data_IF_117464323402
#
_entry.id   IF_117464323402
#
_cell.length_a   1.000
_cell.length_b   1.000
_cell.length_c   1.000
_cell.angle_alpha   90.00
_cell.angle_beta   90.00
_cell.angle_gamma   90.00
#
_symmetry.space_group_name_H-M   'P 1'
#
loop_
_entity.id
_entity.type
_entity.pdbx_description
1 polymer ?
#
# COMPACT_ATOMS: atom_id res chain seq x y z
N UNK A 1 -16.81 8.16 -25.83
CA UNK A 1 -16.42 8.64 -24.50
C UNK A 1 -17.25 8.58 -23.45
N UNK A 2 -16.25 7.84 -22.50
CA UNK A 2 -16.66 7.42 -20.97
C UNK A 2 -17.58 8.75 -20.51
N UNK A 3 -18.56 8.03 -19.91
CA UNK A 3 -19.42 9.29 -18.76
C UNK A 3 -18.44 9.48 -17.92
N UNK A 4 -18.81 10.66 -17.63
CA UNK A 4 -18.18 11.11 -16.33
C UNK A 4 -18.85 10.50 -14.98
N UNK A 5 -17.63 9.92 -14.12
CA UNK A 5 -18.36 9.65 -12.50
C UNK A 5 -17.82 10.37 -11.20
N UNK A 6 -19.11 10.30 -10.44
CA UNK A 6 -18.43 10.86 -9.13
C UNK A 6 -18.23 9.33 -8.37
N UNK A 7 -16.99 9.17 -8.20
CA UNK A 7 -16.67 8.06 -7.15
C UNK A 7 -17.22 9.29 -5.47
N UNK A 8 -17.22 8.37 -4.45
CA UNK A 8 -17.06 8.21 -2.91
C UNK A 8 -15.74 7.55 -2.71
N UNK A 9 -14.83 7.65 -2.14
CA UNK A 9 -13.76 7.25 -1.81
C UNK A 9 -13.81 6.80 -0.13
N UNK A 10 -14.01 5.53 0.41
CA UNK A 10 -13.87 5.72 1.94
C UNK A 10 -12.64 5.18 2.67
N UNK A 11 -11.96 5.41 3.65
CA UNK A 11 -11.14 5.22 4.30
C UNK A 11 -10.81 5.18 5.80
N UNK A 12 -9.69 4.48 6.35
CA UNK A 12 -9.95 4.52 7.49
C UNK A 12 -8.48 5.49 7.79
N UNK A 13 -7.83 6.38 7.41
CA UNK A 13 -7.07 6.90 8.16
C UNK A 13 -6.99 8.23 7.03
N UNK A 14 -6.90 9.44 7.60
CA UNK A 14 -6.18 10.86 6.74
C UNK A 14 -5.79 10.67 5.62
N UNK A 15 -6.02 11.21 4.57
CA UNK A 15 -5.14 10.89 3.24
C UNK A 15 -4.14 11.29 3.38
N UNK A 16 -3.43 12.55 3.67
CA UNK A 16 -2.14 12.79 4.24
C UNK A 16 -1.34 12.12 5.50
N UNK A 17 -2.10 11.25 5.87
CA UNK A 17 -0.81 10.35 6.93
C UNK A 17 -0.12 9.96 5.79
N UNK A 18 1.20 9.38 6.34
CA UNK A 18 2.37 8.26 5.83
C UNK A 18 1.75 7.03 5.69
N UNK A 19 1.58 6.43 4.76
CA UNK A 19 1.31 5.30 4.02
C UNK A 19 1.39 4.74 3.04
N UNK A 20 0.92 3.19 2.28
CA UNK A 20 0.87 3.00 0.91
C UNK A 20 -0.39 3.36 0.54
N UNK A 21 -1.24 3.18 1.36
CA UNK A 21 -2.70 3.27 0.98
C UNK A 21 -3.17 4.83 0.88
N UNK A 22 -2.17 5.33 1.88
CA UNK A 22 -3.22 7.22 1.25
C UNK A 22 -2.42 7.92 0.39
N UNK A 23 -1.19 7.11 -0.30
CA UNK A 23 -0.54 7.52 -1.25
C UNK A 23 -1.24 6.77 -2.67
N UNK A 24 -1.59 5.73 -2.64
CA UNK A 24 -2.12 5.06 -3.89
C UNK A 24 -3.61 5.69 -4.01
N UNK A 25 -4.70 6.17 -2.56
CA UNK A 25 -5.70 6.99 -3.19
C UNK A 25 -5.73 8.27 -3.51
N UNK A 26 -4.67 8.72 -3.11
CA UNK A 26 -4.18 10.70 -2.94
C UNK A 26 -3.49 10.28 -5.13
N UNK A 27 -3.21 9.12 -5.30
CA UNK A 27 -2.78 9.16 -7.11
C UNK A 27 -3.81 8.41 -7.80
N UNK A 28 -4.56 8.00 -7.23
CA UNK A 28 -6.04 7.17 -7.61
C UNK A 28 -7.01 8.82 -7.98
N UNK A 29 -7.17 9.21 -7.24
CA UNK A 29 -7.77 10.79 -7.49
C UNK A 29 -7.11 11.86 -8.00
N UNK A 30 -5.83 12.20 -8.14
CA UNK A 30 -5.01 12.43 -9.16
C UNK A 30 -5.41 12.18 -10.29
N UNK A 31 -5.45 10.90 -10.87
CA UNK A 31 -5.28 11.07 -11.98
C UNK A 31 -7.04 9.99 -12.56
N UNK A 32 -8.00 9.76 -12.01
CA UNK A 32 -9.15 10.04 -11.99
C UNK A 32 -9.65 11.03 -12.84
N UNK A 33 -9.52 12.40 -11.66
CA UNK A 33 -9.46 14.08 -11.89
C UNK A 33 -9.05 14.24 -12.84
N UNK A 34 -8.05 14.14 -13.70
CA UNK A 34 -7.30 14.33 -14.72
C UNK A 34 -8.52 13.76 -16.00
N UNK A 35 -8.63 12.18 -15.84
CA UNK A 35 -9.49 12.09 -16.98
C UNK A 35 -11.06 12.45 -16.86
N UNK A 36 -11.06 13.42 -15.97
CA UNK A 36 -12.74 14.19 -15.79
C UNK A 36 -13.53 13.52 -15.04
N UNK A 37 -13.41 13.00 -14.11
CA UNK A 37 -14.30 12.27 -13.26
C UNK A 37 -14.23 12.97 -12.00
N UNK A 38 -15.46 12.76 -11.09
CA UNK A 38 -15.08 13.47 -9.32
C UNK A 38 -14.66 12.78 -8.89
N UNK A 39 -14.22 12.76 -8.16
CA UNK A 39 -13.47 12.13 -6.81
C UNK A 39 -13.72 12.45 -5.43
N UNK A 40 -14.67 12.13 -4.67
CA UNK A 40 -14.40 13.04 -3.07
C UNK A 40 -14.07 11.49 -2.19
N UNK A 41 -13.13 12.41 -1.37
CA UNK A 41 -12.61 11.19 -0.22
C UNK A 41 -13.69 11.63 1.17
N UNK A 42 -14.07 10.71 1.47
CA UNK A 42 -14.62 10.54 2.80
C UNK A 42 -13.13 10.11 3.93
N UNK A 43 -12.86 10.37 4.99
CA UNK A 43 -11.90 10.28 5.91
C UNK A 43 -11.93 10.65 7.10
N UNK A 44 -11.65 9.57 8.18
CA UNK A 44 -11.17 11.01 9.75
C UNK A 44 -10.74 12.06 9.35
N UNK A 45 -10.94 13.05 10.34
CA UNK A 45 -10.43 13.83 10.69
C UNK A 45 -8.95 14.28 11.10
N UNK A 46 -8.34 14.69 10.62
CA UNK A 46 -6.65 15.39 11.18
C UNK A 46 -6.53 16.41 12.28
N UNK A 47 -5.59 16.27 13.29
CA UNK A 47 -5.43 17.35 14.05
C UNK A 47 -4.83 18.76 13.26
N UNK A 48 -3.80 18.13 11.93
CA UNK A 48 -2.93 18.63 11.86
C UNK A 48 -3.14 19.27 10.47
N UNK A 49 -4.62 18.83 9.81
CA UNK A 49 -4.53 18.69 8.19
C UNK A 49 -6.30 18.87 7.94
N UNK A 50 -6.80 20.39 7.68
CA UNK A 50 -7.79 21.02 7.55
C UNK A 50 -8.23 20.57 6.44
N UNK A 51 -9.90 20.45 5.90
CA UNK A 51 -10.54 20.12 5.01
C UNK A 51 -9.86 20.47 3.45
N UNK A 52 -9.78 20.03 2.17
CA UNK A 52 -9.88 20.91 0.92
C UNK A 52 -10.95 20.51 0.64
N UNK A 53 -10.85 20.78 -1.06
CA UNK A 53 -12.10 20.62 -1.74
C UNK A 53 -11.86 18.80 -2.06
N UNK A 54 -12.91 18.45 -2.12
CA UNK A 54 -12.77 16.91 -2.65
C UNK A 54 -12.62 15.97 -1.70
N UNK A 55 -12.59 16.78 -0.13
CA UNK A 55 -12.74 15.99 1.08
C UNK A 55 -13.95 15.90 2.21
N UNK A 56 -14.06 14.72 2.57
CA UNK A 56 -15.51 14.96 3.79
C UNK A 56 -14.58 14.53 4.67
N UNK A 57 -14.28 15.80 5.67
CA UNK A 57 -13.50 14.96 6.80
C UNK A 57 -14.69 14.66 7.92
N UNK A 58 -14.47 13.63 8.63
CA UNK A 58 -15.48 13.21 10.18
C UNK A 58 -15.09 13.49 11.09
N UNK A 59 -15.52 13.65 12.17
CA UNK A 59 -14.72 13.86 13.45
C UNK A 59 -14.18 12.33 13.56
N UNK A 60 -13.30 12.20 14.70
CA UNK A 60 -12.55 11.75 14.57
C UNK A 60 -12.09 11.66 16.09
N UNK A 61 -11.38 10.59 16.78
CA UNK A 61 -11.16 10.45 17.94
C UNK A 61 -9.10 9.82 17.60
N UNK A 62 -8.04 11.12 18.15
CA UNK A 62 -6.79 10.62 18.00
C UNK A 62 -6.74 9.05 18.57
N UNK A 63 -5.90 8.46 17.79
CA UNK A 63 -5.59 7.19 18.55
C UNK A 63 -4.23 6.73 18.59
N UNK A 64 -3.32 8.06 18.17
CA UNK A 64 -1.50 8.01 18.77
C UNK A 64 -1.51 9.71 18.76
N UNK A 65 -0.23 9.61 19.52
CA UNK A 65 -0.09 11.38 20.42
C UNK A 65 0.44 12.10 19.14
N UNK A 66 0.95 11.59 17.92
CA UNK A 66 0.64 12.34 16.94
C UNK A 66 -0.71 12.83 16.25
N UNK A 67 -1.71 11.98 16.10
CA UNK A 67 -2.94 12.42 15.60
C UNK A 67 -2.79 12.66 14.42
N UNK A 68 -1.73 11.22 13.84
CA UNK A 68 -1.31 10.40 12.08
C UNK A 68 -3.03 9.27 12.28
N UNK A 69 -3.24 8.79 13.31
CA UNK A 69 -4.57 7.61 12.87
C UNK A 69 -5.55 8.43 14.16
N UNK A 70 -6.60 8.36 13.24
CA UNK A 70 -8.34 8.60 13.78
C UNK A 70 -8.72 7.50 13.65
N UNK A 71 -9.70 7.48 14.83
CA UNK A 71 -10.53 6.60 15.06
C UNK A 71 -12.17 7.13 14.58
N UNK A 72 -13.11 7.10 13.68
CA UNK A 72 -14.67 7.60 13.07
C UNK A 72 -15.16 6.61 13.79
N UNK A 73 -16.01 6.50 14.76
CA UNK A 73 -17.29 6.32 15.20
C UNK A 73 -18.44 5.88 14.39
N UNK A 74 -19.21 4.91 14.12
CA UNK A 74 -20.61 5.10 13.38
C UNK A 74 -21.43 5.11 14.29
N UNK A 75 -21.08 6.88 14.40
CA UNK A 75 -22.18 7.13 14.61
C UNK A 75 -23.24 7.95 14.73
N UNK A 76 -24.56 8.56 15.39
CA UNK A 76 -25.44 9.13 14.52
C UNK A 76 -25.19 10.75 14.30
N UNK A 77 -24.09 11.14 14.75
CA UNK A 77 -23.69 12.85 13.97
C UNK A 77 -22.94 12.42 12.92
N UNK A 78 -22.02 11.19 12.64
CA UNK A 78 -21.61 11.17 11.45
C UNK A 78 -22.14 10.57 10.14
N UNK A 79 -23.23 10.04 10.71
CA UNK A 79 -24.26 9.59 9.49
C UNK A 79 -25.15 10.94 9.56
N UNK A 80 -25.60 11.82 10.47
CA UNK A 80 -26.48 12.83 9.65
C UNK A 80 -25.41 13.89 8.90
N UNK A 81 -23.82 13.97 9.15
CA UNK A 81 -22.97 15.10 8.76
C UNK A 81 -23.13 14.48 6.67
N UNK A 82 -22.59 12.92 7.05
CA UNK A 82 -22.44 12.38 5.12
C UNK A 82 -23.69 12.67 4.82
N UNK A 83 -25.02 12.13 5.15
CA UNK A 83 -26.19 12.31 4.21
C UNK A 83 -26.71 13.54 3.91
N UNK A 84 -26.65 14.80 5.11
CA UNK A 84 -26.65 16.01 4.65
C UNK A 84 -26.23 16.65 3.34
N UNK A 85 -24.27 16.38 3.62
CA UNK A 85 -23.17 16.64 2.94
C UNK A 85 -24.08 15.69 1.39
N UNK A 86 -24.29 14.68 1.51
CA UNK A 86 -24.79 14.17 -0.44
C UNK A 86 -26.04 14.99 0.00
N UNK A 87 -27.09 15.11 0.56
CA UNK A 87 -28.40 15.95 0.17
C UNK A 87 -28.11 17.04 -0.70
N UNK A 88 -26.95 17.95 0.05
CA UNK A 88 -26.61 19.35 -0.77
C UNK A 88 -25.76 19.19 -2.14
N UNK A 89 -25.48 17.63 -2.17
CA UNK A 89 -24.27 17.72 -3.86
C UNK A 89 -25.44 17.59 -4.68
N UNK A 90 -25.01 19.02 -5.80
CA UNK A 90 -25.69 19.23 -6.88
C UNK A 90 -25.52 18.17 -8.18
N UNK A 91 -24.36 17.03 -8.06
CA UNK A 91 -23.91 16.14 -8.62
C UNK A 91 -23.91 14.63 -7.56
N UNK A 92 -24.77 14.16 -7.47
CA UNK A 92 -24.69 13.13 -6.93
C UNK A 92 -23.32 12.11 -7.10
N UNK A 93 -23.01 10.90 -5.86
CA UNK A 93 -22.04 10.12 -6.11
C UNK A 93 -23.08 9.08 -7.02
N UNK A 94 -22.05 8.53 -8.16
CA UNK A 94 -22.49 7.34 -8.99
C UNK A 94 -22.18 5.67 -8.50
N UNK A 95 -21.14 6.02 -7.44
CA UNK A 95 -20.37 4.81 -6.92
C UNK A 95 -19.47 5.21 -5.45
N UNK A 96 -19.55 4.29 -4.94
CA UNK A 96 -19.02 3.97 -3.39
C UNK A 96 -17.71 3.11 -4.01
N UNK A 97 -16.24 3.25 -3.79
CA UNK A 97 -15.12 2.63 -3.44
C UNK A 97 -14.71 2.99 -2.03
N UNK A 98 -14.92 1.52 -1.04
CA UNK A 98 -14.18 1.38 0.05
C UNK A 98 -13.11 1.06 0.04
N UNK A 99 -12.25 1.46 0.41
CA UNK A 99 -10.34 1.39 0.88
C UNK A 99 -10.52 1.36 2.06
N UNK A 100 -11.24 1.07 2.93
CA UNK A 100 -11.05 1.10 4.51
C UNK A 100 -11.68 -0.29 4.93
N UNK A 101 -10.70 -0.93 5.41
CA UNK A 101 -11.10 -2.29 6.10
C UNK A 101 -11.27 -2.35 7.47
N UNK A 102 -11.47 -1.50 8.30
CA UNK A 102 -11.92 -1.22 9.71
C UNK A 102 -13.66 0.01 9.80
N UNK A 103 -13.53 1.04 9.76
CA UNK A 103 -14.25 1.95 9.79
C UNK A 103 -14.84 2.45 9.28
N UNK A 104 -13.90 2.86 7.93
CA UNK A 104 -14.20 3.64 6.75
C UNK A 104 -14.91 2.49 5.90
N UNK A 105 -14.58 1.63 6.27
CA UNK A 105 -15.52 0.22 5.80
C UNK A 105 -16.81 -0.21 6.12
N UNK A 106 -17.18 0.18 7.60
CA UNK A 106 -18.88 -0.33 8.17
C UNK A 106 -19.05 1.23 7.47
N UNK A 107 -18.33 2.62 7.61
CA UNK A 107 -19.74 4.06 7.27
C UNK A 107 -19.60 3.63 6.20
N UNK A 108 -18.98 3.58 4.86
CA UNK A 108 -18.93 3.59 3.82
C UNK A 108 -20.32 2.46 3.20
N UNK A 109 -20.12 1.36 3.76
CA UNK A 109 -20.87 0.34 3.64
C UNK A 109 -22.60 0.98 3.76
N UNK A 110 -22.65 1.46 5.08
CA UNK A 110 -23.82 1.43 5.33
C UNK A 110 -24.34 3.25 5.12
N UNK A 111 -23.41 4.02 4.38
CA UNK A 111 -23.85 5.23 3.32
C UNK A 111 -24.47 4.65 2.11
N UNK A 112 -23.85 3.94 1.51
CA UNK A 112 -23.88 3.25 0.02
C UNK A 112 -25.37 2.89 0.04
N UNK A 113 -25.63 1.80 1.19
CA UNK A 113 -26.69 1.39 1.29
C UNK A 113 -27.92 2.34 1.94
N UNK A 114 -27.70 3.10 2.23
CA UNK A 114 -29.14 4.64 2.41
C UNK A 114 -29.31 4.83 1.00
N UNK A 115 -28.26 5.30 0.42
CA UNK A 115 -28.36 5.93 -0.52
C UNK A 115 -28.91 4.79 -2.01
N UNK A 116 -28.68 3.61 -1.81
CA UNK A 116 -28.64 2.71 -2.78
C UNK A 116 -27.84 3.06 -3.71
N UNK A 117 -26.43 3.09 -3.99
CA UNK A 117 -25.54 3.60 -4.74
C UNK A 117 -24.67 2.09 -4.40
N UNK A 118 -24.53 1.48 -5.73
CA UNK A 118 -23.07 0.45 -5.60
C UNK A 118 -22.39 0.48 -5.41
N UNK A 119 -21.51 -0.42 -4.75
CA UNK A 119 -20.28 -0.60 -4.09
C UNK A 119 -18.94 -1.46 -4.90
N UNK A 120 -18.09 -0.60 -4.79
CA UNK A 120 -17.16 -1.32 -4.96
C UNK A 120 -15.92 -1.39 -3.66
N UNK A 121 -15.12 -2.61 -3.32
CA UNK A 121 -14.16 -3.06 -2.19
C UNK A 121 -12.78 -2.97 -2.66
N UNK A 122 -11.82 -2.41 -1.57
CA UNK A 122 -10.34 -2.82 -2.00
C UNK A 122 -9.95 -2.88 -0.90
N UNK A 123 -9.52 -4.59 -0.54
CA UNK A 123 -9.11 -4.80 0.64
C UNK A 123 -7.45 -4.56 0.43
N UNK A 124 -7.21 -4.35 1.99
CA UNK A 124 -5.73 -3.61 2.03
C UNK A 124 -4.71 -4.19 2.99
N UNK A 125 -5.80 -4.76 3.76
CA UNK A 125 -4.97 -4.99 5.01
C UNK A 125 -5.00 -6.59 5.03
N UNK A 126 -3.57 -7.72 5.51
CA UNK A 126 -4.22 -8.86 5.77
C UNK A 126 -4.25 -8.63 7.35
N UNK A 127 -5.57 -8.79 7.78
CA UNK A 127 -5.82 -8.22 9.09
C UNK A 127 -5.52 -9.53 10.09
N UNK A 128 -5.11 -10.97 9.03
CA UNK A 128 -4.93 -11.50 10.80
C UNK A 128 -3.64 -11.78 11.03
N UNK A 129 -2.67 -11.38 9.99
CA UNK A 129 -1.55 -11.21 10.49
C UNK A 129 -1.15 -10.20 11.31
N UNK A 130 -1.55 -9.38 10.96
CA UNK A 130 -0.99 -7.84 11.91
C UNK A 130 -1.82 -7.67 12.90
N UNK A 131 -2.76 -8.28 13.32
CA UNK A 131 -3.39 -8.01 14.79
C UNK A 131 -3.19 -8.55 15.40
N UNK A 132 -3.05 -10.33 15.37
CA UNK A 132 -2.61 -11.44 15.71
C UNK A 132 -1.09 -11.06 16.36
N UNK A 133 -0.07 -10.71 16.03
CA UNK A 133 1.51 -10.06 15.98
C UNK A 133 1.21 -9.20 16.67
N UNK A 134 0.22 -7.95 16.74
CA UNK A 134 0.63 -6.87 17.61
C UNK A 134 -0.58 -7.01 18.88
N UNK A 135 -1.68 -7.11 18.63
CA UNK A 135 -2.59 -7.16 20.30
C UNK A 135 -2.26 -9.06 20.52
N UNK A 136 -2.09 -9.45 20.00
CA UNK A 136 -2.56 -10.97 20.87
C UNK A 136 -4.22 -11.54 20.66
N UNK A 137 -4.19 -13.13 20.63
CA UNK A 137 -5.19 -12.90 19.81
C UNK A 137 -6.37 -13.19 20.90
N UNK A 138 -6.41 -12.90 21.94
CA UNK A 138 -8.12 -12.56 22.53
C UNK A 138 -8.69 -11.54 22.46
N UNK A 139 -7.23 -10.69 22.67
CA UNK A 139 -7.89 -8.34 21.94
C UNK A 139 -8.13 -8.74 20.56
N UNK A 140 -7.64 -9.51 19.90
CA UNK A 140 -8.06 -9.46 18.14
C UNK A 140 -9.34 -9.73 18.30
N UNK A 141 -9.50 -11.08 18.87
CA UNK A 141 -11.04 -11.51 18.71
C UNK A 141 -11.90 -10.57 19.32
N UNK A 142 -12.12 -10.44 20.71
CA UNK A 142 -12.63 -9.48 20.81
C UNK A 142 -12.74 -8.00 19.97
N UNK A 143 -11.43 -7.25 19.88
CA UNK A 143 -12.06 -6.14 18.84
C UNK A 143 -12.50 -6.44 17.29
N UNK A 144 -12.72 -7.87 16.82
CA UNK A 144 -13.22 -8.27 15.72
C UNK A 144 -14.45 -9.07 15.98
N UNK A 145 -14.90 -9.10 16.96
CA UNK A 145 -16.06 -9.14 17.32
C UNK A 145 -17.10 -7.87 17.53
N UNK A 146 -16.21 -7.05 17.91
CA UNK A 146 -16.79 -5.43 17.94
C UNK A 146 -17.16 -5.16 16.48
N UNK A 147 -15.97 -4.95 15.84
CA UNK A 147 -16.60 -4.85 14.06
C UNK A 147 -17.53 -5.33 13.56
N UNK A 148 -17.60 -6.58 13.60
CA UNK A 148 -18.18 -7.70 13.19
C UNK A 148 -20.07 -7.18 13.39
N UNK A 149 -20.26 -7.00 14.65
CA UNK A 149 -21.16 -6.83 15.39
C UNK A 149 -22.07 -5.21 14.76
N UNK A 150 -21.13 -4.33 15.09
CA UNK A 150 -21.56 -3.22 13.99
C UNK A 150 -21.82 -3.38 12.42
N UNK A 151 -21.13 -4.39 11.69
CA UNK A 151 -21.43 -4.78 10.62
C UNK A 151 -22.22 -5.10 10.03
N UNK A 152 -22.87 -6.11 11.14
CA UNK A 152 -23.83 -6.96 10.78
C UNK A 152 -25.20 -6.28 10.87
N UNK A 153 -25.17 -4.84 11.15
CA UNK A 153 -26.26 -4.31 10.69
C UNK A 153 -26.87 -3.88 9.52
N UNK A 154 -25.67 -3.98 8.73
CA UNK A 154 -25.86 -3.80 6.99
C UNK A 154 -25.48 -4.61 6.22
N UNK A 155 -25.25 -6.13 6.52
CA UNK A 155 -25.26 -7.05 5.52
C UNK A 155 -26.29 -7.80 5.64
N UNK A 156 -27.35 -8.25 4.43
CA UNK A 156 -28.25 -8.65 4.18
C UNK A 156 -28.62 -10.18 4.31
N UNK A 157 -27.34 -10.73 4.35
CA UNK A 157 -27.14 -12.37 4.46
C UNK A 157 -26.01 -12.73 5.00
N UNK A 158 -25.81 -12.81 6.02
CA UNK A 158 -24.98 -12.92 6.97
C UNK A 158 -24.67 -14.31 6.92
N UNK A 159 -22.80 -15.52 6.78
CA UNK A 159 -22.63 -16.16 6.58
C UNK A 159 -22.47 -16.71 8.32
N UNK A 160 -22.79 -17.75 8.14
CA UNK A 160 -22.19 -18.86 9.28
C UNK A 160 -21.19 -18.86 9.47
N UNK A 161 -20.59 -18.56 10.77
CA UNK A 161 -18.99 -18.20 10.71
C UNK A 161 -18.85 -17.65 12.55
N UNK A 162 -17.23 -17.85 12.59
CA UNK A 162 -17.14 -17.53 13.68
C UNK A 162 -17.31 -15.80 14.28
N UNK A 163 -18.11 -15.18 14.94
CA UNK A 163 -17.79 -13.75 15.16
C UNK A 163 -16.38 -13.85 15.99
N UNK A 164 -15.59 -13.14 15.37
CA UNK A 164 -14.51 -12.23 15.98
C UNK A 164 -13.24 -13.04 14.79
N UNK A 165 -13.70 -13.65 13.97
CA UNK A 165 -12.49 -14.26 12.97
C UNK A 165 -12.12 -13.11 11.77
N UNK A 166 -10.85 -13.26 11.96
CA UNK A 166 -10.58 -11.83 10.99
C UNK A 166 -11.25 -11.94 9.60
N UNK A 167 -11.25 -13.38 8.82
CA UNK A 167 -11.15 -13.40 7.61
C UNK A 167 -13.05 -13.31 7.71
N UNK A 168 -13.73 -14.15 8.53
CA UNK A 168 -14.80 -13.82 8.34
C UNK A 168 -15.65 -12.14 8.65
N UNK A 169 -14.58 -11.63 9.46
CA UNK A 169 -15.24 -9.71 9.05
C UNK A 169 -14.47 -9.68 7.28
N UNK A 170 -13.55 -10.15 7.26
CA UNK A 170 -13.35 -9.13 5.58
C UNK A 170 -14.54 -9.80 4.75
N UNK A 171 -15.00 -10.92 4.79
CA UNK A 171 -15.98 -11.34 4.42
C UNK A 171 -17.52 -10.24 4.62
N UNK A 172 -18.12 -10.57 5.34
CA UNK A 172 -19.32 -9.43 5.62
C UNK A 172 -19.14 -8.46 5.14
N UNK A 173 -17.25 -7.89 4.97
CA UNK A 173 -17.23 -6.43 4.64
C UNK A 173 -17.41 -6.45 3.02
N UNK A 174 -16.97 -7.29 2.56
CA UNK A 174 -16.85 -7.48 1.15
C UNK A 174 -18.44 -8.53 0.35
N UNK A 175 -19.65 -8.79 1.46
CA UNK A 175 -20.42 -9.52 0.68
C UNK A 175 -21.48 -8.47 0.12
N UNK A 176 -21.41 -7.10 0.78
CA UNK A 176 -22.46 -6.64 -0.32
C UNK A 176 -21.47 -5.45 -1.47
N UNK A 177 -20.67 -5.68 -1.63
CA UNK A 177 -19.57 -5.25 -2.84
C UNK A 177 -19.69 -5.72 -4.23
N UNK A 178 -20.13 -5.46 -5.13
CA UNK A 178 -20.51 -5.24 -6.94
C UNK A 178 -19.20 -5.89 -7.34
N UNK A 179 -17.70 -5.84 -6.27
CA UNK A 179 -16.83 -6.07 -7.22
C UNK A 179 -15.71 -5.64 -5.38
N UNK A 180 -14.76 -7.15 -5.64
CA UNK A 180 -13.72 -6.55 -4.69
C UNK A 180 -12.65 -6.75 -5.38
N UNK A 181 -11.61 -6.25 -4.94
CA UNK A 181 -9.93 -6.13 -5.32
C UNK A 181 -8.93 -6.19 -4.70
N UNK A 182 -8.09 -6.41 -4.76
CA UNK A 182 -6.65 -6.99 -4.22
C UNK A 182 -5.78 -6.26 -5.00
N UNK A 183 -4.26 -5.68 -4.19
CA UNK A 183 -3.73 -5.06 -4.48
C UNK A 183 -2.39 -6.26 -5.41
N UNK A 184 -2.33 -7.18 -5.25
CA UNK A 184 -1.55 -8.50 -6.25
C UNK A 184 -2.40 -9.47 -5.96
N UNK A 185 -1.65 -10.79 -7.08
CA UNK A 185 -2.29 -12.10 -6.92
C UNK A 185 -1.97 -12.74 -5.86
N UNK A 186 -1.02 -12.71 -5.22
CA UNK A 186 -0.84 -13.62 -3.88
C UNK A 186 -2.31 -13.43 -2.66
N UNK A 187 -2.15 -12.09 -2.30
CA UNK A 187 -3.50 -11.36 -1.76
C UNK A 187 -4.83 -11.57 -2.52
N UNK A 188 -5.02 -11.17 -3.47
CA UNK A 188 -6.31 -12.11 -3.66
C UNK A 188 -6.95 -13.79 -3.60
N UNK A 189 -5.35 -14.59 -4.16
CA UNK A 189 -5.76 -15.33 -3.89
C UNK A 189 -6.00 -16.05 -2.35
N UNK A 190 -5.11 -15.55 -1.73
CA UNK A 190 -5.17 -15.53 -0.13
C UNK A 190 -7.09 -15.44 0.30
N UNK A 191 -7.61 -14.21 -0.19
CA UNK A 191 -9.06 -13.37 -0.11
C UNK A 191 -9.84 -14.79 -0.23
N UNK A 192 -9.70 -15.57 -1.64
CA UNK A 192 -10.38 -16.50 -2.18
C UNK A 192 -10.40 -17.66 -1.21
N UNK A 193 -9.01 -18.34 -0.77
CA UNK A 193 -8.87 -19.32 -0.68
C UNK A 193 -9.29 -19.32 0.83
N UNK A 194 -9.40 -18.29 2.00
CA UNK A 194 -10.07 -18.17 3.49
C UNK A 194 -11.60 -17.73 2.69
N UNK A 195 -12.18 -17.47 1.79
CA UNK A 195 -13.87 -17.46 1.39
C UNK A 195 -14.02 -15.99 1.12
N UNK A 196 -13.10 -15.44 1.29
CA UNK A 196 -14.06 -13.59 1.96
C UNK A 196 -14.75 -13.03 0.74
N UNK A 197 -14.49 -13.55 -0.65
CA UNK A 197 -14.91 -13.50 -1.66
C UNK A 197 -14.79 -14.32 -2.43
N UNK A 198 -15.72 -14.91 -3.67
CA UNK A 198 -15.91 -16.00 -4.58
C UNK A 198 -15.05 -15.97 -5.86
N UNK A 199 -14.72 -14.17 -5.89
CA UNK A 199 -14.21 -13.78 -7.18
C UNK A 199 -13.04 -12.75 -6.38
N UNK A 200 -11.94 -12.24 -7.13
CA UNK A 200 -11.30 -10.99 -6.65
C UNK A 200 -10.71 -10.78 -7.32
N UNK A 201 -10.92 -8.97 -7.92
CA UNK A 201 -9.87 -9.20 -8.86
C UNK A 201 -8.21 -8.12 -8.47
N UNK A 202 -7.51 -8.48 -9.55
CA UNK A 202 -5.90 -7.91 -9.52
C UNK A 202 -5.97 -6.43 -9.72
N UNK A 203 -6.00 -5.37 -8.56
CA UNK A 203 -5.94 -3.87 -9.25
C UNK A 203 -4.75 -3.56 -8.19
N UNK A 204 -3.73 -3.45 -9.28
CA UNK A 204 -1.97 -3.00 -8.10
C UNK A 204 -1.85 -1.14 -7.82
N UNK A 205 -1.81 -0.90 -6.80
CA UNK A 205 -1.78 0.34 -6.77
C UNK A 205 -0.57 0.80 -7.00
N UNK A 206 -0.66 1.48 -8.02
CA UNK A 206 -0.01 2.12 -9.30
C UNK A 206 1.02 3.38 -8.47
N UNK A 207 2.32 3.39 -9.42
CA UNK A 207 3.39 4.37 -9.21
C UNK A 207 2.87 5.49 -10.14
N UNK A 208 3.41 6.76 -9.58
CA UNK A 208 3.09 8.33 -10.27
C UNK A 208 3.71 8.11 -11.31
N UNK A 209 3.06 8.13 -12.19
CA UNK A 209 3.91 8.28 -14.01
C UNK A 209 4.31 9.64 -14.01
N UNK A 210 3.50 11.22 -13.45
CA UNK A 210 4.70 12.45 -13.69
C UNK A 210 6.48 12.13 -13.10
N UNK A 211 6.24 11.54 -12.29
CA UNK A 211 7.58 11.48 -11.35
C UNK A 211 8.37 10.42 -12.08
N UNK A 212 7.94 9.13 -12.58
CA UNK A 212 8.86 8.06 -12.82
C UNK A 212 9.15 8.74 -14.20
N UNK A 213 8.67 9.44 -15.10
CA UNK A 213 8.65 9.42 -16.54
C UNK A 213 9.72 10.90 -16.14
N UNK A 214 10.14 11.56 -14.85
CA UNK A 214 10.99 12.98 -15.01
C UNK A 214 12.01 12.50 -14.88
N UNK A 215 11.89 10.94 -13.75
CA UNK A 215 13.18 10.43 -13.51
C UNK A 215 13.89 9.65 -14.70
N UNK A 216 13.18 8.91 -15.50
CA UNK A 216 13.73 8.12 -16.55
C UNK A 216 14.08 9.12 -17.17
N UNK A 217 13.81 10.24 -18.02
CA UNK A 217 13.75 11.51 -18.58
C UNK A 217 15.38 12.05 -18.13
N UNK A 218 15.45 12.54 -17.49
CA UNK A 218 17.08 12.96 -16.28
C UNK A 218 18.13 11.70 -16.64
N UNK A 219 17.29 10.36 -16.41
CA UNK A 219 18.48 9.20 -16.69
C UNK A 219 18.97 9.33 -18.10
N UNK A 220 18.81 9.39 -19.48
CA UNK A 220 18.41 9.33 -20.43
C UNK A 220 19.62 10.24 -21.18
N UNK A 221 18.85 11.66 -20.43
CA UNK A 221 19.45 13.10 -20.87
C UNK A 221 21.09 13.23 -19.91
N UNK A 222 21.11 12.53 -19.13
CA UNK A 222 22.70 12.42 -17.97
C UNK A 222 23.17 10.80 -19.49
N UNK A 223 22.52 9.95 -19.59
CA UNK A 223 23.62 8.62 -20.34
C UNK A 223 24.05 9.08 -21.80
N UNK A 224 23.04 10.31 -22.14
CA UNK A 224 23.71 10.91 -23.66
C UNK A 224 25.21 11.91 -23.24
N UNK A 225 25.67 12.02 -22.23
CA UNK A 225 26.48 12.55 -21.58
C UNK A 225 27.38 12.16 -21.07
N UNK A 226 27.88 10.90 -20.79
CA UNK A 226 29.19 9.79 -20.48
C UNK A 226 29.42 9.87 -18.92
N UNK A 227 28.15 10.44 -18.00
CA UNK A 227 28.40 10.62 -16.67
C UNK A 227 28.37 8.99 -16.17
N UNK A 228 27.77 8.47 -16.60
CA UNK A 228 26.53 7.80 -15.38
C UNK A 228 27.03 5.83 -15.30
N UNK A 229 28.06 6.16 -15.82
CA UNK A 229 28.89 4.58 -15.94
C UNK A 229 29.76 4.34 -14.41
N UNK A 230 28.89 3.55 -13.70
CA UNK A 230 29.58 2.73 -12.22
C UNK A 230 31.39 2.72 -12.76
N UNK A 231 32.18 3.39 -11.78
CA UNK A 231 33.85 3.26 -11.78
C UNK A 231 33.72 2.25 -11.20
N UNK A 232 35.22 1.37 -11.81
CA UNK A 232 35.64 0.52 -10.90
C UNK A 232 35.60 0.54 -9.72
N UNK A 233 35.49 0.45 -8.38
CA UNK A 233 35.45 0.18 -7.16
C UNK A 233 34.88 1.07 -7.04
N UNK A 234 33.57 1.79 -7.57
CA UNK A 234 32.66 1.95 -6.39
C UNK A 234 31.98 1.11 -5.30
N UNK A 235 31.51 1.70 -4.19
CA UNK A 235 30.76 0.68 -3.47
C UNK A 235 29.58 0.52 -4.19
N UNK A 236 28.76 -0.49 -3.87
CA UNK A 236 27.50 -0.89 -4.20
C UNK A 236 26.27 0.22 -3.50
N UNK A 237 25.39 0.99 -3.98
CA UNK A 237 24.12 2.00 -3.30
C UNK A 237 23.37 0.55 -2.81
N UNK A 238 22.62 0.11 -1.49
CA UNK A 238 21.73 -0.35 -1.70
C UNK A 238 20.55 0.68 -0.30
N UNK A 239 19.56 0.63 -0.34
CA UNK A 239 18.61 1.53 -0.07
C UNK A 239 17.58 0.26 0.76
N UNK A 240 17.42 0.74 1.98
CA UNK A 240 15.69 -0.31 2.73
C UNK A 240 14.94 0.95 2.84
N UNK A 241 13.68 1.27 2.77
CA UNK A 241 12.49 1.91 2.89
C UNK A 241 11.25 1.62 3.58
N UNK A 242 10.90 2.04 4.64
CA UNK A 242 9.91 1.93 5.39
C UNK A 242 9.69 2.28 7.05
N UNK A 243 8.43 2.09 6.90
CA UNK A 243 8.17 2.36 8.81
C UNK A 243 9.60 1.12 9.56
N UNK A 244 10.00 2.04 10.43
CA UNK A 244 11.12 1.33 11.42
C UNK A 244 10.26 0.83 12.40
N UNK A 245 9.70 -0.41 12.06
CA UNK A 245 8.51 -0.92 13.08
C UNK A 245 9.07 -2.73 12.93
N UNK A 246 8.68 -3.56 13.71
CA UNK A 246 9.33 -5.15 13.70
C UNK A 246 8.60 -5.81 12.41
N UNK A 247 7.52 -5.17 11.94
CA UNK A 247 7.05 -6.11 10.47
C UNK A 247 8.22 -6.13 9.36
N UNK A 248 8.93 -4.75 9.35
CA UNK A 248 9.60 -4.56 8.73
C UNK A 248 10.92 -4.64 8.82
N UNK A 249 11.27 -5.75 9.68
CA UNK A 249 12.86 -6.04 10.20
C UNK A 249 13.68 -5.31 9.63
N UNK A 250 14.00 -3.92 10.67
CA UNK A 250 14.57 -3.24 10.01
C UNK A 250 15.93 -3.42 11.01
N UNK A 251 15.94 -4.06 11.76
CA UNK A 251 17.08 -4.83 12.95
C UNK A 251 17.59 -5.71 12.42
N UNK A 252 16.84 -6.83 11.77
CA UNK A 252 17.67 -7.87 11.22
C UNK A 252 18.68 -7.95 9.39
N UNK A 253 17.80 -6.94 9.29
CA UNK A 253 18.75 -5.49 7.95
C UNK A 253 20.31 -5.54 8.30
N UNK A 254 20.30 -4.89 9.97
CA UNK A 254 21.50 -3.91 10.21
C UNK A 254 22.14 -5.10 10.69
N UNK A 255 21.78 -6.17 11.37
CA UNK A 255 22.37 -7.55 11.60
C UNK A 255 22.97 -8.29 10.08
N UNK A 256 22.36 -8.38 9.04
CA UNK A 256 23.02 -9.09 7.56
C UNK A 256 23.44 -8.53 7.01
N UNK A 257 23.83 -6.95 7.30
CA UNK A 257 24.81 -6.27 6.75
C UNK A 257 26.02 -6.49 7.00
N UNK A 258 25.81 -6.51 8.82
CA UNK A 258 27.34 -7.00 9.42
C UNK A 258 27.76 -8.06 9.00
N UNK A 259 26.79 -9.10 9.30
CA UNK A 259 27.33 -10.62 9.21
C UNK A 259 27.82 -11.40 7.74
N UNK A 260 27.14 -10.46 6.47
CA UNK A 260 27.71 -10.44 5.24
C UNK A 260 29.04 -9.64 4.91
N UNK A 261 29.52 -8.92 5.57
CA UNK A 261 31.02 -8.23 5.50
C UNK A 261 30.91 -7.33 4.03
N UNK A 262 29.69 -7.71 3.22
CA UNK A 262 29.96 -6.72 2.38
C UNK A 262 30.41 -5.18 1.99
N UNK A 263 31.52 -5.10 1.22
CA UNK A 263 31.51 -3.25 0.81
C UNK A 263 30.63 -2.80 0.03
N UNK A 264 29.44 -2.16 0.91
CA UNK A 264 28.31 -1.16 0.59
C UNK A 264 28.15 0.05 1.17
N UNK A 265 27.50 0.91 0.17
CA UNK A 265 26.67 2.11 0.57
C UNK A 265 25.15 1.73 1.12
N UNK A 266 25.23 1.72 2.39
CA UNK A 266 23.56 1.51 3.05
C UNK A 266 22.78 2.90 3.40
N UNK A 267 21.71 3.12 2.54
CA UNK A 267 20.76 4.00 3.29
C UNK A 267 19.62 3.51 3.39
N UNK A 268 19.11 4.06 4.88
CA UNK A 268 17.93 3.34 5.60
C UNK A 268 16.82 4.55 5.69
N UNK A 269 15.54 4.74 4.48
CA UNK A 269 14.81 5.40 4.98
C UNK A 269 13.40 5.41 5.62
N UNK A 270 13.15 6.12 6.36
CA UNK A 270 11.45 6.14 7.35
C UNK A 270 11.98 6.24 8.61
N UNK A 271 10.94 6.11 9.47
CA UNK A 271 10.41 6.11 10.16
C UNK A 271 10.07 5.33 11.05
N UNK A 272 10.22 5.27 12.87
CA UNK A 272 9.50 4.28 13.26
C UNK A 272 10.05 4.33 15.23
N UNK A 273 9.45 3.65 15.79
CA UNK A 273 9.80 3.73 17.18
C UNK A 273 10.94 2.67 17.36
N UNK A 274 11.24 1.65 16.41
CA UNK A 274 12.88 1.08 16.32
C UNK A 274 13.70 1.92 16.23
N UNK A 275 13.87 3.38 15.81
CA UNK A 275 14.98 4.08 14.72
C UNK A 275 16.12 4.26 16.13
N UNK A 276 15.91 4.17 17.34
CA UNK A 276 16.57 4.69 18.31
C UNK A 276 17.20 3.60 18.27
N UNK A 277 16.82 2.11 18.36
CA UNK A 277 17.64 1.11 18.41
C UNK A 277 18.57 0.50 17.45
N UNK A 278 17.60 0.83 16.02
CA UNK A 278 18.61 1.20 14.85
C UNK A 278 20.08 1.67 14.81
N UNK A 279 20.04 2.99 14.88
CA UNK A 279 20.70 3.59 15.83
C UNK A 279 21.88 3.00 16.38
N UNK A 280 21.69 2.78 17.23
CA UNK A 280 22.13 1.64 18.89
C UNK A 280 23.20 0.81 17.55
N UNK A 281 22.80 0.13 17.05
CA UNK A 281 23.06 -1.56 16.64
C UNK A 281 23.95 -0.73 15.64
N UNK A 282 23.83 0.02 14.67
CA UNK A 282 24.73 0.11 13.82
C UNK A 282 25.93 0.55 14.47
N UNK A 283 25.52 1.56 15.34
CA UNK A 283 26.89 1.97 16.55
C UNK A 283 27.82 1.19 16.87
N UNK A 284 26.63 0.39 17.83
CA UNK A 284 27.40 -0.94 18.24
C UNK A 284 27.80 -2.02 17.28
N UNK A 285 27.85 -2.13 16.16
CA UNK A 285 27.95 -3.01 15.16
C UNK A 285 29.37 -2.59 14.52
N UNK A 286 29.76 -0.85 14.76
CA UNK A 286 30.97 -0.49 13.84
C UNK A 286 30.69 0.05 11.91
N UNK A 287 29.30 -0.29 12.30
CA UNK A 287 28.50 0.17 10.66
C UNK A 287 28.27 1.70 9.87
N UNK A 288 28.79 2.35 10.90
CA UNK A 288 28.52 4.12 10.63
C UNK A 288 29.37 4.44 9.47
N UNK A 289 30.51 4.03 9.22
CA UNK A 289 31.02 4.65 7.97
C UNK A 289 30.19 4.41 6.62
N UNK A 290 29.19 3.04 6.83
CA UNK A 290 29.13 2.40 5.36
C UNK A 290 26.84 2.64 5.47
N UNK A 291 26.79 3.04 6.57
CA UNK A 291 25.24 2.77 7.38
C UNK A 291 24.28 3.81 7.59
N UNK A 292 23.63 4.51 6.95
CA UNK A 292 23.25 5.70 7.63
C UNK A 292 21.63 5.80 7.66
N UNK A 293 20.81 5.92 8.61
CA UNK A 293 19.60 6.10 8.80
C UNK A 293 19.22 7.88 8.20
N UNK A 294 18.36 7.84 7.36
CA UNK A 294 18.08 9.16 6.27
C UNK A 294 17.16 9.95 7.61
N UNK A 295 16.16 8.83 7.84
CA UNK A 295 14.74 9.83 8.10
C UNK A 295 13.52 9.17 7.18
N UNK A 296 12.70 10.01 7.38
CA UNK A 296 11.26 9.86 6.15
C UNK A 296 11.61 11.38 5.28
N UNK A 297 11.43 11.08 3.80
CA UNK A 297 11.49 11.62 3.07
C UNK A 297 10.26 11.94 2.27
N UNK A 298 10.20 13.09 1.25
CA UNK A 298 8.73 12.79 0.62
C UNK A 298 8.84 12.01 -0.63
N UNK A 299 7.74 11.44 -1.14
CA UNK A 299 7.43 10.35 -2.29
C UNK A 299 7.99 10.83 -3.24
N UNK A 300 8.19 12.01 -3.60
CA UNK A 300 9.10 12.17 -4.92
C UNK A 300 10.82 12.00 -4.68
N UNK A 301 11.05 12.26 -3.90
CA UNK A 301 12.46 12.48 -3.55
C UNK A 301 12.73 10.60 -3.03
N UNK A 302 12.20 9.67 -2.42
CA UNK A 302 12.28 8.43 -2.58
C UNK A 302 12.12 7.88 -3.67
N UNK A 303 11.17 7.94 -4.51
CA UNK A 303 11.93 7.76 -5.90
C UNK A 303 12.76 7.66 -6.71
N UNK A 304 13.70 9.09 -6.69
CA UNK A 304 14.70 9.52 -6.90
C UNK A 304 15.70 8.77 -6.35
N UNK A 305 15.70 8.18 -4.90
CA UNK A 305 16.95 7.46 -4.16
C UNK A 305 16.80 6.00 -4.67
N UNK A 306 15.46 5.28 -5.04
CA UNK A 306 15.64 4.40 -5.95
C UNK A 306 16.40 4.07 -6.85
N UNK A 307 15.87 5.62 -7.92
CA UNK A 307 16.65 5.46 -9.17
C UNK A 307 18.04 5.32 -9.05
N UNK A 308 18.48 6.00 -8.06
CA UNK A 308 19.74 6.20 -7.88
C UNK A 308 20.32 5.27 -7.05
N UNK A 309 20.06 4.28 -6.69
CA UNK A 309 20.70 2.76 -5.97
C UNK A 309 20.77 1.86 -6.82
N UNK A 310 21.90 0.90 -6.73
CA UNK A 310 21.96 -0.32 -7.36
C UNK A 310 21.13 -1.28 -7.17
N UNK A 311 20.49 -1.49 -5.80
CA UNK A 311 19.26 -2.49 -5.71
C UNK A 311 18.35 -1.46 -4.15
N UNK A 312 17.30 -1.83 -4.13
CA UNK A 312 16.26 -2.20 -3.16
C UNK A 312 16.34 -3.39 -2.18
N UNK A 313 16.92 -3.14 -0.81
CA UNK A 313 16.25 -4.26 0.08
C UNK A 313 15.16 -4.54 0.49
N UNK A 314 14.20 -5.10 0.59
CA UNK A 314 12.98 -5.51 1.15
C UNK A 314 12.78 -6.48 1.98
N UNK A 315 12.77 -6.10 3.24
CA UNK A 315 13.06 -7.31 4.58
C UNK A 315 11.70 -7.57 5.44
N UNK A 316 10.34 -7.03 4.68
CA UNK A 316 9.43 -8.09 5.32
C UNK A 316 9.11 -9.23 4.73
N UNK A 317 8.40 -10.29 6.02
CA UNK A 317 8.42 -11.40 5.65
C UNK A 317 6.76 -11.79 6.08
N UNK A 318 5.97 -12.19 4.91
CA UNK A 318 4.26 -12.59 5.39
C UNK A 318 3.24 -11.06 5.44
N UNK A 319 4.01 -10.63 5.71
CA UNK A 319 3.16 -8.97 6.23
C UNK A 319 2.74 -8.19 4.92
N UNK A 320 3.19 -8.09 4.06
CA UNK A 320 2.97 -7.36 2.77
C UNK A 320 1.67 -8.16 1.82
N UNK A 321 0.55 -6.87 1.64
CA UNK A 321 -0.54 -7.10 0.45
C UNK A 321 0.02 -6.83 -0.81
N UNK A 322 1.14 -5.83 -1.53
CA UNK A 322 1.77 -5.67 -2.56
C UNK A 322 3.22 -5.80 -2.10
N UNK A 323 3.12 -4.47 -1.34
CA UNK A 323 4.87 -4.30 -1.42
C UNK A 323 5.28 -3.37 -2.15
N UNK A 324 4.65 -2.06 -2.00
CA UNK A 324 4.56 -0.88 -2.57
C UNK A 324 6.24 -0.22 -2.85
N UNK A 325 6.74 -0.32 -2.28
CA UNK A 325 8.48 -0.19 -2.01
C UNK A 325 9.21 -0.90 -2.97
N UNK A 326 8.44 -1.98 -3.44
CA UNK A 326 9.38 -3.23 -4.68
C UNK A 326 8.43 -2.47 -5.73
N UNK A 327 7.27 -2.25 -5.94
CA UNK A 327 6.88 -1.54 -7.19
C UNK A 327 7.16 -0.09 -7.20
N UNK A 328 7.48 0.69 -6.68
CA UNK A 328 8.11 2.00 -6.36
C UNK A 328 9.85 1.71 -7.22
N UNK A 329 10.54 1.18 -6.56
CA UNK A 329 12.24 0.59 -7.39
C UNK A 329 11.44 -0.02 -8.64
N UNK A 330 11.05 -0.65 -8.99
CA UNK A 330 11.02 -1.01 -10.10
C UNK A 330 10.08 -0.19 -11.53
N UNK A 331 9.63 0.59 -11.16
CA UNK A 331 9.10 1.42 -12.32
C UNK A 331 10.03 2.26 -12.41
N UNK A 332 10.87 2.55 -11.59
CA UNK A 332 12.51 3.71 -11.91
C UNK A 332 13.84 2.75 -12.11
N UNK A 333 13.32 1.01 -12.58
CA UNK A 333 14.32 -0.02 -12.89
C UNK A 333 14.63 -0.37 -11.91
N UNK A 334 14.67 -0.24 -10.65
CA UNK A 334 15.79 -0.96 -9.55
C UNK A 334 15.23 -1.86 -9.15
N UNK A 335 15.83 -2.74 -8.92
CA UNK A 335 15.96 -4.24 -8.94
C UNK A 335 15.67 -4.28 -7.17
N UNK A 336 15.17 -5.72 -6.53
CA UNK A 336 15.05 -5.88 -5.50
C UNK A 336 15.43 -7.13 -4.39
N UNK A 337 16.35 -6.99 -3.56
CA UNK A 337 16.53 -8.62 -2.14
C UNK A 337 15.30 -8.27 -1.96
N UNK A 338 14.31 -9.37 -2.09
CA UNK A 338 13.56 -9.90 -1.62
C UNK A 338 13.13 -11.24 -0.37
N UNK A 339 12.96 -10.81 0.36
CA UNK A 339 12.53 -11.81 2.04
C UNK A 339 11.48 -12.21 2.14
N UNK A 340 9.94 -11.92 1.40
CA UNK A 340 8.69 -12.35 1.08
C UNK A 340 8.37 -13.10 -0.45
N UNK A 341 8.73 -14.38 -0.03
CA UNK A 341 8.78 -15.47 -1.09
C UNK A 341 6.84 -15.26 -2.31
N UNK A 342 5.96 -14.34 -1.40
CA UNK A 342 5.23 -13.96 -2.09
C UNK A 342 4.87 -12.88 -3.35
N UNK A 343 5.86 -11.72 -2.53
CA UNK A 343 5.68 -10.41 -3.09
C UNK A 343 7.35 -11.12 -4.34
N UNK A 344 7.90 -11.70 -4.15
CA UNK A 344 8.85 -12.13 -5.24
C UNK A 344 8.30 -12.86 -6.23
N UNK A 345 6.93 -13.48 -5.85
CA UNK A 345 6.25 -14.80 -7.05
C UNK A 345 5.50 -12.86 -8.03
N UNK A 346 5.33 -12.12 -7.52
CA UNK A 346 4.86 -10.74 -8.32
C UNK A 346 5.42 -10.25 -9.79
N UNK A 347 6.61 -10.66 -9.53
CA UNK A 347 7.71 -10.37 -10.69
C UNK A 347 8.49 -11.31 -11.13
N UNK A 348 8.63 -10.89 -12.51
CA UNK A 348 9.18 -12.12 -13.26
C UNK A 348 10.64 -12.66 -12.99
N UNK A 349 10.93 -13.96 -13.34
CA UNK A 349 12.19 -14.15 -12.88
C UNK A 349 13.32 -13.53 -13.63
N UNK A 350 14.58 -13.53 -12.45
CA UNK A 350 15.56 -12.81 -12.56
C UNK A 350 15.57 -11.10 -13.15
N UNK A 351 14.36 -10.78 -12.06
CA UNK A 351 14.08 -8.96 -12.18
C UNK A 351 14.95 -8.96 -10.62
N UNK A 352 15.17 -9.86 -9.78
CA UNK A 352 15.33 -9.66 -8.29
C UNK A 352 16.06 -10.77 -7.81
N UNK A 353 16.14 -10.76 -6.58
CA UNK A 353 17.34 -11.68 -5.74
C UNK A 353 16.46 -12.26 -4.96
N UNK A 354 16.10 -13.69 -4.35
CA UNK A 354 14.88 -14.09 -3.12
C UNK A 354 15.84 -14.32 -2.01
N UNK A 355 15.40 -14.03 -0.82
CA UNK A 355 16.34 -14.86 0.40
C UNK A 355 15.41 -16.06 0.87
N UNK A 356 16.42 -17.00 0.77
CA UNK A 356 16.12 -18.37 1.09
C UNK A 356 15.22 -19.30 1.84
N UNK A 357 15.22 -17.93 3.41
CA UNK A 357 14.50 -18.13 4.38
C UNK A 357 14.11 -16.48 5.22
N UNK A 358 13.78 -16.33 6.34
CA UNK A 358 13.72 -15.52 7.36
C UNK A 358 14.73 -15.54 8.27
N UNK A 359 15.69 -16.11 7.95
CA UNK A 359 17.07 -16.04 8.81
C UNK A 359 18.16 -14.71 8.58
N UNK A 360 18.46 -13.91 9.50
CA UNK A 360 19.87 -13.63 9.40
C UNK A 360 20.67 -13.67 8.01
N UNK A 361 21.12 -14.68 8.37
CA UNK A 361 22.15 -15.31 7.60
C UNK A 361 21.56 -15.68 6.43
N UNK A 362 20.46 -15.91 5.60
CA UNK A 362 19.77 -16.06 4.16
C UNK A 362 19.77 -14.64 3.79
N UNK A 363 19.51 -13.38 4.33
CA UNK A 363 19.17 -12.21 3.88
C UNK A 363 20.88 -11.98 3.77
N UNK A 364 21.94 -12.22 4.68
CA UNK A 364 23.37 -11.86 4.23
C UNK A 364 23.69 -12.58 3.19
N UNK A 365 23.42 -13.59 3.31
CA UNK A 365 23.88 -14.43 1.99
C UNK A 365 23.43 -14.21 0.44
N UNK A 366 22.41 -13.41 0.81
CA UNK A 366 21.67 -12.88 -0.44
C UNK A 366 21.88 -11.20 -0.96
N UNK A 367 22.56 -10.78 0.02
CA UNK A 367 23.10 -9.50 0.13
C UNK A 367 24.37 -9.37 -0.24
N UNK A 368 25.48 -10.78 -0.16
CA UNK A 368 26.68 -10.65 -0.76
C UNK A 368 26.45 -11.37 -2.39
N UNK A 369 25.41 -11.87 -2.41
CA UNK A 369 25.00 -12.33 -4.03
C UNK A 369 25.18 -11.09 -5.07
N UNK A 370 23.81 -10.55 -4.54
CA UNK A 370 23.34 -9.32 -5.45
C UNK A 370 24.60 -8.46 -5.15
N UNK A 371 25.48 -7.89 -4.30
CA UNK A 371 26.67 -7.22 -4.31
C UNK A 371 28.01 -7.82 -5.71
N UNK A 372 27.92 -9.08 -5.59
CA UNK A 372 28.60 -9.74 -6.78
C UNK A 372 28.16 -9.82 -7.76
N UNK A 373 26.93 -9.96 -8.03
CA UNK A 373 26.31 -10.11 -9.51
C UNK A 373 26.58 -8.59 -9.46
N UNK A 374 26.20 -7.48 -9.34
CA UNK A 374 25.95 -5.87 -9.52
C UNK A 374 27.81 -5.71 -10.25
N UNK A 375 28.38 -5.92 -9.07
CA UNK A 375 29.95 -6.36 -9.72
C UNK A 375 30.15 -6.46 -10.89
N UNK A 376 29.87 -7.60 -11.40
CA UNK A 376 29.84 -8.17 -12.25
C UNK A 376 29.53 -7.95 -13.55
N UNK A 377 28.14 -6.77 -13.12
CA UNK A 377 27.90 -6.15 -14.71
C UNK A 377 26.08 -6.93 -14.52
N UNK A 378 25.48 -7.41 -13.43
CA UNK A 378 24.04 -7.88 -13.52
C UNK A 378 23.34 -7.12 -14.77
N UNK A 379 22.10 -7.91 -15.24
CA UNK A 379 21.56 -6.83 -16.37
C UNK A 379 19.81 -6.63 -15.36
N UNK A 380 19.95 -7.11 -14.13
CA UNK A 380 18.13 -7.04 -13.50
C UNK A 380 17.75 -5.76 -14.08
N UNK A 381 18.19 -4.69 -13.87
CA UNK A 381 17.60 -3.56 -14.76
C UNK A 381 17.39 -2.96 -15.71
N UNK A 382 17.93 -4.07 -17.01
CA UNK A 382 17.35 -3.79 -18.22
C UNK A 382 15.68 -4.43 -18.36
N UNK A 383 15.98 -5.64 -17.70
CA UNK A 383 14.62 -6.51 -17.60
C UNK A 383 13.47 -6.43 -16.77
N UNK A 384 13.79 -5.25 -15.71
CA UNK A 384 12.54 -4.12 -15.51
C UNK A 384 11.85 -3.59 -15.94
N UNK A 385 12.48 -3.24 -16.84
CA UNK A 385 12.04 -1.78 -17.83
C UNK A 385 11.11 -2.60 -18.98
N UNK A 386 10.19 -3.75 -18.74
CA UNK A 386 9.11 -4.29 -19.68
C UNK A 386 8.20 -4.39 -18.82
N UNK A 387 8.07 -4.21 -17.73
CA UNK A 387 7.05 -4.49 -16.82
C UNK A 387 6.09 -2.88 -16.78
N UNK A 388 4.71 -2.60 -18.05
CA UNK A 388 4.49 -1.93 -18.09
C UNK A 388 2.96 -1.46 -17.20
N UNK A 389 2.71 -2.20 -16.34
CA UNK A 389 1.86 -2.67 -15.40
C UNK A 389 1.95 -1.48 -14.03
N UNK A 390 3.12 -1.25 -14.11
CA UNK A 390 3.27 -0.76 -12.55
C UNK A 390 2.58 1.42 -12.86
N UNK A 391 2.73 1.71 -13.37
CA UNK A 391 2.01 2.52 -13.33
C UNK A 391 0.72 3.29 -13.04
N UNK A 392 0.16 4.66 -12.70
CA UNK A 392 -1.12 5.03 -12.29
C UNK A 392 -2.10 5.04 -13.12
N UNK A 393 -1.48 5.68 -14.49
CA UNK A 393 -2.51 5.60 -15.21
C UNK A 393 -3.06 4.56 -15.68
N UNK A 394 -2.20 3.07 -16.20
CA UNK A 394 -2.99 2.04 -16.17
C UNK A 394 -3.91 1.51 -14.98
N UNK A 395 -3.64 1.55 -14.11
CA UNK A 395 -4.33 0.96 -12.91
C UNK A 395 -5.80 1.79 -12.81
N UNK A 396 -5.61 3.40 -13.38
CA UNK A 396 -6.50 3.88 -13.14
C UNK A 396 -7.61 3.54 -14.65
N UNK A 397 -7.27 3.60 -15.84
CA UNK A 397 -8.24 3.10 -16.38
C UNK A 397 -9.14 1.94 -16.41
N UNK A 398 -8.00 0.59 -15.96
CA UNK A 398 -8.67 -0.29 -15.35
C UNK A 398 -9.99 -0.13 -14.57
N UNK A 399 -9.60 0.49 -13.62
CA UNK A 399 -10.57 0.96 -12.40
C UNK A 399 -11.83 1.78 -13.05
N UNK A 400 -11.91 2.14 -14.04
CA UNK A 400 -12.80 2.92 -14.45
C UNK A 400 -13.72 1.74 -15.27
N UNK A 401 -13.20 1.09 -16.17
CA UNK A 401 -13.99 0.18 -16.31
C UNK A 401 -14.64 -0.66 -16.12
N UNK A 402 -14.38 -1.23 -14.48
CA UNK A 402 -14.95 -1.80 -13.86
C UNK A 402 -16.06 -0.78 -12.90
N UNK A 403 -15.62 0.33 -12.49
CA UNK A 403 -16.84 1.81 -12.62
C UNK A 403 -18.19 1.47 -13.14
N UNK A 404 -17.49 1.72 -14.39
CA UNK A 404 -18.52 1.76 -15.51
C UNK A 404 -19.79 0.47 -15.77
N UNK A 405 -18.77 -0.85 -15.04
CA UNK A 405 -19.64 -2.05 -15.15
C UNK A 405 -20.26 -2.32 -14.18
N UNK A 406 -19.75 -1.80 -12.91
CA UNK A 406 -20.41 -1.99 -11.63
C UNK A 406 -21.94 -1.06 -12.05
N UNK A 407 -21.39 0.33 -12.20
CA UNK A 407 -22.67 1.38 -12.20
C UNK A 407 -24.05 0.82 -13.29
N UNK A 408 -23.40 0.12 -14.36
CA UNK A 408 -24.26 -0.20 -15.75
C UNK A 408 -25.46 -1.59 -14.88
N UNK A 409 -24.68 -2.45 -13.88
CA UNK A 409 -25.63 -3.34 -13.79
C UNK A 409 -26.46 -3.05 -12.70
N UNK A 410 -26.13 -1.86 -12.09
CA UNK A 410 -27.13 -1.12 -10.86
C UNK A 410 -28.03 -1.19 -10.91
N UNK A 411 -28.03 -0.38 -12.54
CA UNK A 411 -29.28 0.14 -13.43
C UNK A 411 -30.25 -0.93 -13.75
N UNK A 412 -29.40 -1.87 -14.43
CA UNK A 412 -30.39 -2.56 -15.24
C UNK A 412 -31.58 -3.10 -14.13
N UNK A 413 -32.43 -3.06 -14.94
CA UNK A 413 -33.92 -3.76 -14.37
C UNK A 413 -33.54 -4.93 -13.93
N UNK A 414 -34.11 -5.35 -12.56
CA UNK A 414 -33.94 -6.44 -11.73
C UNK A 414 -34.94 -7.52 -12.25
N UNK A 415 -35.09 -8.46 -12.85
CA UNK A 415 -36.08 -9.10 -13.86
C UNK A 415 -35.89 -10.24 -12.36
#
# INVERSE_FOLDING_TARGET
MTSKVHIAIFMDQHPRSLGGIQTSVMLQKKYLERLGHRVTIVAPNSVKNRATDGFWLLPSWPLDLRGDFGFVANVRRSRKRLDRGYEELQNKFDIVHIQGDMWGGIIGLGFAQRHRLPIVQTMHFNMSQVVQQVLGQRVTRFLFWLLSRELLKHVNRPREGTVGDPWNYLHLLASEASAVFAPSHHFAQDLVTHKVADKVEVMHNGVDDDIVKSILKAANDARGSQTTKRQPGDRVKIVWAGRLQPEKRPLEFIRAIHESGIDADVEIFGKGYLGKKAQRLIDDLGLGDRVRLRGAVPYAKILRVYADADVLAQTSVGFETQGMTVYEAAAVGTPSILCDHNIAGEFAEGTHWVVADDSVSALANALSQAVDDIKAGDQRHARLADEDHLLQSDATLKMIDYYQAVIERSHAPKY
#
